data_IF_796729742384
#
_entry.id   IF_796729742384
#
_cell.length_a   1.000
_cell.length_b   1.000
_cell.length_c   1.000
_cell.angle_alpha   90.00
_cell.angle_beta   90.00
_cell.angle_gamma   90.00
#
_symmetry.space_group_name_H-M   'P 1'
#
loop_
_entity.id
_entity.type
_entity.pdbx_description
1 polymer ?
#
# COMPACT_ATOMS: atom_id res chain seq x y z
N UNK A 1 33.76 21.90 -85.18
CA UNK A 1 33.22 22.16 -86.30
C UNK A 1 32.21 21.99 -86.82
N UNK A 2 31.85 22.76 -87.46
CA UNK A 2 30.40 22.40 -88.20
C UNK A 2 29.78 21.41 -87.02
N UNK A 3 28.27 22.32 -86.79
CA UNK A 3 26.77 22.93 -88.03
C UNK A 3 25.61 21.54 -88.42
N UNK A 4 24.51 21.90 -87.62
CA UNK A 4 23.25 21.64 -88.58
C UNK A 4 22.92 19.99 -88.70
N UNK A 5 21.62 19.96 -87.61
CA UNK A 5 20.15 20.62 -87.72
C UNK A 5 19.74 19.63 -89.32
N UNK A 6 18.23 18.91 -89.32
CA UNK A 6 17.21 19.28 -89.56
C UNK A 6 16.31 17.90 -90.21
N UNK A 7 15.03 17.59 -89.65
CA UNK A 7 14.10 17.06 -90.59
C UNK A 7 13.81 15.90 -90.50
N UNK A 8 12.91 14.87 -89.87
CA UNK A 8 11.29 14.85 -90.23
C UNK A 8 11.25 13.91 -91.05
N UNK A 9 10.34 12.82 -90.78
CA UNK A 9 8.92 12.29 -91.23
C UNK A 9 8.22 11.41 -90.15
N UNK A 10 7.15 11.40 -90.43
CA UNK A 10 5.52 11.15 -89.56
C UNK A 10 5.54 9.70 -90.07
N UNK A 11 4.75 9.09 -89.33
CA UNK A 11 3.28 8.07 -89.17
C UNK A 11 3.54 6.78 -88.51
N UNK A 12 2.47 5.92 -87.87
CA UNK A 12 2.19 4.96 -87.65
C UNK A 12 1.45 4.99 -86.57
N UNK A 13 0.80 4.69 -86.64
CA UNK A 13 -0.64 4.43 -85.61
C UNK A 13 -0.46 3.48 -84.32
N UNK A 14 -0.97 3.58 -83.33
CA UNK A 14 -1.76 2.01 -82.18
C UNK A 14 -1.11 2.05 -81.15
N UNK A 15 -1.51 2.63 -80.21
CA UNK A 15 -2.80 2.37 -79.34
C UNK A 15 -2.33 1.56 -78.26
N UNK A 16 -2.80 1.61 -77.04
CA UNK A 16 -3.05 1.08 -75.93
C UNK A 16 -3.11 2.17 -74.55
N UNK A 17 -4.60 2.59 -74.22
CA UNK A 17 -5.13 2.49 -73.06
C UNK A 17 -4.23 2.44 -71.56
N UNK A 18 -4.06 3.33 -70.96
CA UNK A 18 -4.28 3.49 -69.07
C UNK A 18 -3.73 3.06 -68.09
N UNK A 19 -3.07 3.55 -67.87
CA UNK A 19 -2.31 3.08 -66.15
C UNK A 19 -1.56 4.07 -65.20
N UNK A 20 -2.25 4.72 -65.14
CA UNK A 20 -1.64 6.06 -63.89
C UNK A 20 -1.19 5.01 -62.76
N UNK A 21 0.29 5.37 -62.66
CA UNK A 21 1.24 4.79 -61.62
C UNK A 21 0.57 5.85 -60.08
N UNK A 22 -0.34 5.76 -59.12
CA UNK A 22 -0.54 6.28 -58.32
C UNK A 22 0.09 6.02 -57.21
N UNK A 23 0.36 7.48 -56.56
CA UNK A 23 1.56 7.54 -55.25
C UNK A 23 1.95 6.46 -54.35
N UNK A 24 2.62 5.94 -54.52
CA UNK A 24 3.08 4.57 -53.00
C UNK A 24 2.63 5.58 -51.60
N UNK A 25 1.86 5.30 -51.08
CA UNK A 25 1.50 5.78 -50.10
C UNK A 25 2.26 4.86 -48.56
N UNK A 26 3.29 5.31 -48.49
CA UNK A 26 4.48 4.45 -47.15
C UNK A 26 3.22 4.86 -45.80
N UNK A 27 2.67 4.11 -45.52
CA UNK A 27 2.18 3.51 -44.18
C UNK A 27 3.19 4.07 -43.23
N UNK A 28 3.30 5.33 -42.70
CA UNK A 28 3.99 5.57 -41.73
C UNK A 28 3.17 4.64 -40.48
N UNK A 29 3.76 3.53 -39.85
CA UNK A 29 3.48 2.79 -38.68
C UNK A 29 3.44 4.19 -37.46
N UNK A 30 2.79 4.49 -36.72
CA UNK A 30 2.54 5.20 -35.61
C UNK A 30 2.19 4.31 -35.05
N UNK A 31 3.46 4.27 -33.62
CA UNK A 31 3.97 3.04 -32.74
C UNK A 31 2.39 3.26 -32.03
N UNK A 32 1.83 2.24 -31.78
CA UNK A 32 0.62 2.40 -31.01
C UNK A 32 0.84 2.68 -29.71
N UNK A 33 0.30 3.95 -29.11
CA UNK A 33 0.63 3.90 -27.76
C UNK A 33 -0.49 2.89 -26.63
N UNK A 34 1.19 2.47 -25.41
CA UNK A 34 0.89 1.64 -24.56
C UNK A 34 -0.85 1.83 -24.15
N UNK A 35 -1.45 0.36 -24.60
CA UNK A 35 -2.92 0.64 -24.01
C UNK A 35 -3.02 0.63 -22.51
N UNK A 36 -3.46 1.65 -22.05
CA UNK A 36 -3.90 1.68 -20.44
C UNK A 36 -4.42 0.17 -20.15
N UNK A 37 -3.45 0.09 -18.83
CA UNK A 37 -4.23 -1.06 -18.24
C UNK A 37 -5.68 -1.43 -17.71
N UNK A 38 -6.03 -2.20 -18.79
CA UNK A 38 -7.55 -1.58 -17.62
C UNK A 38 -7.81 -2.25 -16.05
N UNK A 39 -8.46 -0.95 -15.59
CA UNK A 39 -8.68 -1.05 -14.42
C UNK A 39 -8.98 -2.16 -13.65
N UNK A 40 -7.82 -2.79 -12.23
CA UNK A 40 -9.13 -3.26 -11.80
C UNK A 40 -10.27 -3.55 -11.31
N UNK A 41 -11.30 -4.73 -11.33
CA UNK A 41 -12.13 -4.57 -10.79
C UNK A 41 -12.10 -4.64 -9.19
N UNK A 42 -12.81 -3.81 -8.62
CA UNK A 42 -13.51 -4.09 -7.01
C UNK A 42 -13.76 -5.26 -6.39
N UNK A 43 -13.21 -5.87 -5.10
CA UNK A 43 -13.47 -6.82 -4.64
C UNK A 43 -14.46 -6.17 -3.59
N UNK A 44 -14.05 -5.25 -2.92
CA UNK A 44 -15.70 -4.65 -2.07
C UNK A 44 -16.87 -4.40 -2.78
N UNK A 45 -16.60 -3.99 -3.94
CA UNK A 45 -18.06 -3.45 -5.12
C UNK A 45 -18.88 -4.79 -5.20
N UNK A 46 -17.93 -5.90 -5.82
CA UNK A 46 -18.28 -7.08 -5.84
C UNK A 46 -19.07 -7.71 -5.03
N UNK A 47 -18.20 -8.01 -3.50
CA UNK A 47 -18.86 -8.67 -2.79
C UNK A 47 -20.47 -7.81 -1.98
N UNK A 48 -20.58 -6.28 -1.98
CA UNK A 48 -21.67 -5.67 -1.74
C UNK A 48 -22.73 -6.23 -2.28
N UNK A 49 -22.31 -6.50 -3.85
CA UNK A 49 -23.06 -6.71 -5.07
C UNK A 49 -23.77 -8.18 -4.50
N UNK A 50 -22.93 -9.10 -3.87
CA UNK A 50 -23.42 -10.25 -2.86
C UNK A 50 -23.80 -10.17 -1.98
N UNK A 51 -25.08 -10.53 -1.76
CA UNK A 51 -26.25 -10.68 -0.51
C UNK A 51 -25.26 -11.29 0.61
N UNK A 52 -24.76 -10.35 1.78
CA UNK A 52 -23.91 -10.57 2.85
C UNK A 52 -24.02 -12.13 3.69
N UNK A 53 -23.58 -12.73 3.98
CA UNK A 53 -24.10 -14.17 4.47
C UNK A 53 -23.01 -14.62 5.34
N UNK A 54 -22.08 -14.20 5.96
CA UNK A 54 -21.04 -14.22 6.80
C UNK A 54 -19.69 -13.62 6.26
N UNK A 55 -18.92 -13.65 7.91
CA UNK A 55 -17.74 -13.06 7.57
C UNK A 55 -16.72 -14.12 6.92
N UNK A 56 -16.99 -15.50 6.96
CA UNK A 56 -16.10 -16.19 6.33
C UNK A 56 -16.34 -16.15 5.36
N UNK A 57 -17.55 -16.53 4.40
CA UNK A 57 -17.90 -16.16 3.10
C UNK A 57 -17.26 -14.84 2.57
N UNK A 58 -17.11 -14.14 3.35
CA UNK A 58 -16.67 -12.58 2.90
C UNK A 58 -14.70 -12.49 2.74
N UNK A 59 -14.53 -13.74 3.42
CA UNK A 59 -12.94 -13.58 3.04
C UNK A 59 -12.76 -15.00 2.11
N UNK A 60 -13.44 -15.74 2.27
CA UNK A 60 -13.43 -16.88 1.09
C UNK A 60 -13.37 -16.20 -0.46
N UNK A 61 -14.14 -14.75 -0.82
CA UNK A 61 -14.84 -14.54 -1.66
C UNK A 61 -13.24 -13.75 -1.71
N UNK A 62 -13.00 -12.71 -0.86
CA UNK A 62 -11.52 -11.55 -0.88
C UNK A 62 -10.34 -12.27 -1.44
N UNK A 63 -10.09 -13.88 -0.95
CA UNK A 63 -9.32 -14.53 -1.41
C UNK A 63 -9.19 -14.98 -2.91
N UNK A 64 -10.82 -15.41 -3.37
CA UNK A 64 -10.52 -15.76 -4.76
C UNK A 64 -10.74 -14.40 -5.62
N UNK A 65 -10.97 -13.45 -5.42
CA UNK A 65 -10.92 -11.69 -6.20
C UNK A 65 -10.00 -11.54 -6.04
N UNK A 66 -8.85 -11.36 -4.90
CA UNK A 66 -7.59 -10.40 -4.95
C UNK A 66 -7.02 -11.70 -5.73
N UNK A 67 -6.61 -13.19 -5.24
CA UNK A 67 -6.12 -13.91 -6.10
C UNK A 67 -6.04 -13.60 -7.76
N UNK A 68 -7.61 -13.76 -8.02
CA UNK A 68 -7.25 -13.34 -9.84
C UNK A 68 -6.89 -12.17 -10.40
N UNK A 69 -6.54 -11.29 -9.50
CA UNK A 69 -5.75 -10.29 -9.66
C UNK A 69 -4.52 -10.10 -9.67
N UNK A 70 -4.16 -11.05 -8.95
CA UNK A 70 -2.57 -11.38 -8.72
C UNK A 70 -1.91 -10.99 -7.41
N UNK A 71 -2.72 -11.44 -6.59
CA UNK A 71 -2.08 -11.07 -4.73
C UNK A 71 -0.59 -11.35 -4.73
N UNK A 72 0.13 -10.37 -4.21
CA UNK A 72 0.89 -11.72 -2.99
C UNK A 72 0.11 -11.92 -2.13
N UNK A 73 0.61 -13.41 -2.04
CA UNK A 73 -0.06 -14.68 -1.00
C UNK A 73 1.07 -15.25 -0.29
N UNK A 74 1.52 -14.51 0.71
CA UNK A 74 2.65 -15.11 1.51
C UNK A 74 2.05 -14.90 2.91
N UNK A 75 2.96 -15.83 3.60
CA UNK A 75 2.81 -16.16 5.00
C UNK A 75 4.29 -15.97 5.98
N UNK A 76 4.34 -14.56 6.46
CA UNK A 76 5.64 -14.16 6.55
C UNK A 76 5.93 -14.29 8.22
N UNK A 77 7.06 -14.89 9.11
CA UNK A 77 7.49 -14.94 10.13
C UNK A 77 7.50 -13.39 10.57
N UNK A 78 7.50 -13.30 11.71
CA UNK A 78 7.89 -12.42 13.12
C UNK A 78 9.32 -11.30 12.30
N UNK A 79 10.18 -12.27 12.22
CA UNK A 79 11.70 -11.90 11.77
C UNK A 79 11.62 -11.05 10.25
N UNK A 80 11.15 -11.49 9.62
CA UNK A 80 10.89 -11.23 7.89
C UNK A 80 10.13 -9.85 8.43
N UNK A 81 8.89 -9.52 8.65
CA UNK A 81 8.54 -8.19 9.22
C UNK A 81 9.01 -7.45 9.49
N UNK A 82 9.77 -7.52 11.15
CA UNK A 82 11.26 -7.19 11.68
C UNK A 82 12.28 -6.49 10.80
N UNK A 83 12.82 -7.49 9.75
CA UNK A 83 13.67 -6.74 8.44
C UNK A 83 13.00 -5.56 7.82
N UNK A 84 12.01 -5.77 7.32
CA UNK A 84 11.42 -4.97 6.55
C UNK A 84 10.98 -3.67 7.21
N UNK A 85 10.39 -3.58 8.59
CA UNK A 85 9.99 -2.13 9.41
C UNK A 85 11.94 -1.79 9.62
N UNK A 86 12.27 -2.37 9.80
CA UNK A 86 13.55 -1.81 10.29
C UNK A 86 14.39 -0.98 9.04
N UNK A 87 13.99 -1.37 7.31
CA UNK A 87 14.23 -0.13 6.35
C UNK A 87 13.38 0.94 6.31
N UNK A 88 12.25 0.64 6.86
CA UNK A 88 11.01 1.78 6.65
C UNK A 88 10.99 3.25 8.18
N UNK A 89 11.77 2.56 9.31
CA UNK A 89 11.68 3.15 10.36
C UNK A 89 12.91 3.56 10.56
N UNK A 90 13.56 4.49 10.28
CA UNK A 90 15.33 4.59 10.99
C UNK A 90 15.20 6.19 11.49
N UNK A 91 16.32 6.36 12.18
CA UNK A 91 16.59 7.10 13.24
C UNK A 91 16.15 8.91 12.99
N UNK A 92 15.84 9.12 10.97
CA UNK A 92 15.70 10.06 10.07
C UNK A 92 13.93 10.19 9.96
N UNK A 93 13.02 8.99 10.36
CA UNK A 93 11.68 9.64 10.16
C UNK A 93 10.92 10.15 11.07
N UNK A 94 10.20 11.18 10.36
CA UNK A 94 8.74 11.76 11.44
C UNK A 94 8.83 11.03 12.45
N UNK A 95 8.13 10.25 12.27
CA UNK A 95 8.14 9.02 13.44
C UNK A 95 8.61 9.30 14.49
N UNK A 96 9.66 8.69 14.57
CA UNK A 96 10.98 8.56 15.47
C UNK A 96 11.66 9.98 16.04
N UNK A 97 10.69 11.16 15.91
CA UNK A 97 11.00 12.35 16.36
C UNK A 97 10.19 12.62 17.22
N UNK A 98 8.21 12.08 17.19
CA UNK A 98 7.54 12.66 17.87
C UNK A 98 7.53 11.85 19.57
N UNK A 99 7.01 12.73 19.99
CA UNK A 99 7.38 12.64 21.43
C UNK A 99 5.92 12.12 21.74
N UNK A 100 4.95 11.40 21.85
CA UNK A 100 3.53 11.12 22.41
C UNK A 100 3.27 11.69 23.75
N UNK A 101 2.63 11.88 24.35
CA UNK A 101 1.74 12.31 25.53
C UNK A 101 1.85 11.50 26.32
N UNK A 102 1.29 10.33 25.99
CA UNK A 102 1.18 8.87 26.60
C UNK A 102 2.03 7.74 26.82
N UNK A 103 3.41 7.86 25.57
CA UNK A 103 4.37 7.17 25.53
C UNK A 103 4.94 6.84 26.44
N UNK A 104 5.04 7.11 27.73
CA UNK A 104 4.93 6.25 28.73
C UNK A 104 4.29 4.82 29.32
N UNK A 105 3.21 5.29 28.64
CA UNK A 105 2.25 4.08 29.18
C UNK A 105 2.84 2.70 27.97
N UNK A 106 3.54 2.65 27.23
CA UNK A 106 3.55 1.83 25.95
C UNK A 106 5.40 1.35 26.62
N UNK A 107 6.37 2.94 26.71
CA UNK A 107 7.31 2.65 26.98
C UNK A 107 7.91 3.62 28.09
N UNK A 108 8.26 3.49 29.38
CA UNK A 108 8.45 4.04 30.33
C UNK A 108 9.62 4.83 29.99
N UNK A 109 11.23 4.05 29.44
CA UNK A 109 12.28 4.60 29.17
C UNK A 109 12.19 5.61 27.80
N UNK A 110 11.05 5.65 27.50
CA UNK A 110 11.24 6.23 25.79
C UNK A 110 11.36 7.84 25.68
N UNK A 111 11.77 8.65 26.63
CA UNK A 111 11.97 9.48 26.42
C UNK A 111 13.32 9.33 26.81
N UNK A 112 14.46 8.86 26.96
CA UNK A 112 15.54 8.80 27.68
C UNK A 112 16.45 8.38 26.26
N UNK A 113 15.60 8.25 25.41
CA UNK A 113 15.86 7.57 23.93
C UNK A 113 16.39 8.31 22.62
N UNK A 114 17.37 8.40 22.08
CA UNK A 114 17.86 9.15 20.74
C UNK A 114 16.39 8.62 19.95
N UNK A 115 16.93 9.12 18.70
CA UNK A 115 15.80 8.55 17.45
C UNK A 115 16.58 7.38 17.42
N UNK A 116 17.23 6.85 17.66
CA UNK A 116 17.54 5.58 16.89
C UNK A 116 17.10 4.61 17.51
N UNK A 117 17.14 4.21 19.58
CA UNK A 117 16.36 3.78 20.33
C UNK A 117 14.51 4.01 20.17
N UNK A 118 14.27 4.97 19.41
CA UNK A 118 13.08 5.84 19.68
C UNK A 118 12.84 4.70 18.11
N UNK A 119 13.03 4.37 17.33
CA UNK A 119 13.12 3.66 16.02
C UNK A 119 12.75 2.57 16.88
N UNK A 120 13.55 1.69 17.56
CA UNK A 120 13.41 0.47 18.03
C UNK A 120 11.92 0.16 18.97
N UNK A 121 11.55 1.51 19.06
CA UNK A 121 10.13 1.01 20.16
C UNK A 121 8.96 0.93 19.22
N UNK A 122 9.36 1.84 17.67
CA UNK A 122 8.11 2.12 17.01
C UNK A 122 7.86 0.36 15.88
N UNK A 123 9.60 0.28 15.41
CA UNK A 123 9.26 -1.15 15.23
C UNK A 123 9.00 -2.33 15.35
N UNK A 124 9.00 -2.23 17.17
CA UNK A 124 8.28 -3.29 17.99
C UNK A 124 7.12 -3.39 17.84
N UNK A 125 6.64 -2.10 18.40
CA UNK A 125 5.00 -2.05 18.28
C UNK A 125 4.88 -2.54 16.58
N UNK A 126 4.96 -2.04 16.10
CA UNK A 126 3.86 -2.15 14.47
C UNK A 126 4.29 -3.63 13.80
N UNK A 127 5.85 -4.23 14.31
CA UNK A 127 5.91 -5.84 14.07
C UNK A 127 4.32 -6.57 15.01
N UNK A 128 4.36 -6.30 16.50
CA UNK A 128 3.60 -7.05 17.40
C UNK A 128 1.77 -6.39 16.78
N UNK A 129 1.90 -5.65 16.28
CA UNK A 129 0.78 -5.01 15.48
C UNK A 129 0.55 -5.66 14.17
N UNK A 130 1.28 -5.97 13.44
CA UNK A 130 1.06 -6.97 12.33
C UNK A 130 0.66 -8.12 12.62
N UNK A 131 1.22 -8.82 13.97
CA UNK A 131 0.74 -10.05 14.05
C UNK A 131 -0.45 -10.38 14.65
N UNK A 132 -1.46 -9.66 15.24
CA UNK A 132 -2.38 -8.98 15.55
C UNK A 132 -3.65 -8.79 14.65
N UNK A 133 -2.87 -7.99 13.50
CA UNK A 133 -3.70 -7.76 12.87
C UNK A 133 -3.94 -8.88 11.50
N UNK A 134 -3.40 -9.59 10.76
CA UNK A 134 -3.16 -10.30 10.06
C UNK A 134 -2.50 -11.42 10.67
N UNK A 135 -1.92 -11.95 11.54
CA UNK A 135 -0.91 -13.07 11.33
C UNK A 135 0.10 -13.19 11.10
N UNK A 136 0.61 -11.85 10.33
CA UNK A 136 1.85 -12.05 8.78
C UNK A 136 1.45 -12.46 7.66
N UNK A 137 0.24 -12.41 7.27
CA UNK A 137 -0.25 -12.95 6.07
C UNK A 137 -0.66 -11.99 5.43
N UNK A 138 0.01 -11.29 4.15
CA UNK A 138 0.13 -10.50 3.30
C UNK A 138 -1.22 -10.15 2.04
N UNK A 139 -2.13 -11.61 2.30
CA UNK A 139 -2.93 -11.24 1.47
C UNK A 139 -4.37 -11.73 2.41
N UNK A 140 -4.04 -11.63 4.08
CA UNK A 140 -5.36 -11.62 5.06
C UNK A 140 -6.12 -10.45 4.57
N UNK A 141 -7.78 -10.98 4.30
CA UNK A 141 -8.41 -9.66 4.30
C UNK A 141 -10.30 -9.72 5.19
N UNK A 142 -9.79 -8.88 5.64
CA UNK A 142 -11.66 -8.88 6.74
C UNK A 142 -12.31 -7.67 5.87
N UNK A 143 -14.28 -8.46 6.15
CA UNK A 143 -14.81 -7.20 5.64
C UNK A 143 -15.49 -6.35 7.04
N UNK A 144 -15.06 -5.14 7.21
CA UNK A 144 -15.33 -4.48 7.68
C UNK A 144 -17.03 -3.92 7.37
N UNK A 145 -17.86 -4.84 8.21
CA UNK A 145 -19.66 -4.71 7.95
C UNK A 145 -19.64 -3.08 8.10
N UNK A 146 -19.58 -2.36 9.28
CA UNK A 146 -19.64 -0.99 9.78
C UNK A 146 -19.34 0.05 8.80
N UNK A 147 -17.84 -0.21 7.91
CA UNK A 147 -17.25 0.45 6.52
C UNK A 147 -17.66 0.41 5.89
N UNK A 148 -17.99 -1.00 5.33
CA UNK A 148 -18.63 -1.32 3.87
C UNK A 148 -17.67 -2.04 3.15
N UNK A 149 -16.47 -1.79 3.33
CA UNK A 149 -15.32 -2.17 2.70
C UNK A 149 -14.34 -3.31 3.53
N UNK A 150 -13.11 -3.81 2.26
CA UNK A 150 -12.36 -4.56 3.20
C UNK A 150 -10.76 -4.15 3.64
N UNK A 151 -10.65 -4.73 4.82
CA UNK A 151 -9.59 -4.84 5.77
C UNK A 151 -8.26 -5.50 5.09
N UNK A 152 -7.17 -5.18 4.29
CA UNK A 152 -6.30 -6.02 3.43
C UNK A 152 -5.04 -6.15 4.04
N UNK A 153 -4.04 -7.14 3.82
CA UNK A 153 -2.65 -7.57 3.95
C UNK A 153 -2.36 -7.31 5.29
N UNK A 154 -0.90 -6.97 5.30
CA UNK A 154 -0.40 -6.86 6.82
C UNK A 154 -0.78 -6.17 8.15
N UNK A 155 -0.99 -5.16 7.88
CA UNK A 155 -1.69 -3.86 8.96
C UNK A 155 -3.28 -3.92 8.66
N UNK A 156 -3.89 -4.47 7.77
CA UNK A 156 -5.59 -4.40 7.70
C UNK A 156 -5.45 -3.24 6.90
N UNK A 157 -5.03 -2.59 5.94
CA UNK A 157 -5.41 -1.51 4.87
C UNK A 157 -6.60 -1.47 4.41
N UNK A 158 -6.62 -0.17 3.63
CA UNK A 158 -8.05 -0.25 2.86
C UNK A 158 -7.75 0.63 1.65
N UNK A 159 -8.95 0.50 0.64
CA UNK A 159 -8.59 1.25 -0.50
C UNK A 159 -8.73 2.66 -0.10
N UNK A 160 -9.36 2.88 0.44
CA UNK A 160 -10.61 4.19 1.29
C UNK A 160 -8.62 5.20 1.73
N UNK A 161 -8.10 4.33 1.96
CA UNK A 161 -7.03 5.08 2.56
C UNK A 161 -6.19 5.83 1.76
N UNK A 162 -6.28 5.69 0.43
CA UNK A 162 -5.56 6.65 -0.68
C UNK A 162 -6.42 7.68 -0.66
N UNK A 163 -7.94 8.63 -0.24
CA UNK A 163 -7.91 9.48 -0.07
C UNK A 163 -7.54 10.37 1.08
N UNK A 164 -7.12 9.78 2.15
CA UNK A 164 -6.46 10.45 3.19
C UNK A 164 -5.01 10.33 3.48
N UNK A 165 -4.63 9.37 2.76
CA UNK A 165 -3.21 8.88 3.04
C UNK A 165 -2.21 8.69 1.93
N UNK A 166 -2.63 9.06 0.99
CA UNK A 166 -1.95 9.04 -0.21
C UNK A 166 -1.37 7.32 -0.69
N UNK A 167 -1.03 6.70 -0.59
CA UNK A 167 -0.54 5.65 -0.17
C UNK A 167 0.09 5.20 -1.76
N UNK A 168 -0.67 5.54 -2.42
CA UNK A 168 0.12 5.07 -3.97
C UNK A 168 -1.18 3.72 -4.37
N UNK A 169 -1.74 2.96 -3.30
CA UNK A 169 -2.81 2.42 -4.02
C UNK A 169 -3.72 2.85 -5.18
N UNK A 170 -3.94 1.29 -6.22
CA UNK A 170 -4.24 1.98 -7.51
C UNK A 170 -5.98 0.56 -7.15
N UNK A 171 -5.95 0.02 -6.51
CA UNK A 171 -6.59 -1.40 -6.27
C UNK A 171 -6.38 -2.26 -5.15
N UNK A 172 -7.63 -2.80 -4.57
CA UNK A 172 -7.80 -3.80 -3.19
C UNK A 172 -6.29 -4.47 -3.77
N UNK A 173 -6.27 -5.04 -4.12
CA UNK A 173 -5.07 -6.33 -4.86
C UNK A 173 -3.17 -5.69 -4.69
N UNK A 174 -3.32 -4.58 -4.86
CA UNK A 174 -1.72 -3.35 -4.54
C UNK A 174 -1.78 -3.75 -2.96
N UNK A 175 -2.69 -3.66 -2.14
CA UNK A 175 -2.79 -4.03 -0.47
C UNK A 175 -2.03 -4.84 -0.18
N UNK A 176 -2.11 -6.01 -1.17
CA UNK A 176 -1.04 -7.59 -0.88
C UNK A 176 0.68 -7.26 -0.69
N UNK A 177 0.52 -6.15 -1.87
CA UNK A 177 2.12 -6.02 -1.77
C UNK A 177 2.44 -5.57 0.20
N UNK A 178 3.65 -6.36 0.41
CA UNK A 178 4.44 -6.20 1.72
C UNK A 178 4.90 -5.21 2.26
N UNK A 179 5.60 -4.55 1.04
CA UNK A 179 6.03 -3.14 0.98
C UNK A 179 5.03 -1.66 1.53
N UNK A 180 4.42 -1.97 0.15
CA UNK A 180 3.50 -1.10 -0.07
C UNK A 180 2.54 -0.72 1.25
N UNK A 181 2.05 -2.30 1.30
CA UNK A 181 1.10 -1.93 2.99
C UNK A 181 1.89 -2.11 4.49
N UNK A 182 3.07 -1.55 4.75
CA UNK A 182 3.83 -1.67 5.18
C UNK A 182 4.00 0.02 5.60
N UNK A 183 4.43 0.47 4.00
CA UNK A 183 4.79 2.00 3.78
C UNK A 183 3.66 2.85 4.74
N UNK A 184 2.71 2.18 4.14
CA UNK A 184 1.61 3.05 4.13
C UNK A 184 1.07 3.30 5.69
N UNK A 185 1.23 1.77 6.28
CA UNK A 185 0.55 1.65 7.73
C UNK A 185 1.84 2.80 8.52
N UNK A 186 2.90 2.48 8.52
CA UNK A 186 3.87 3.61 9.21
C UNK A 186 3.71 4.96 8.80
N UNK A 187 2.93 5.35 7.61
CA UNK A 187 2.45 6.61 7.37
C UNK A 187 1.31 7.08 8.13
N UNK A 188 0.42 6.57 8.03
CA UNK A 188 -1.35 6.24 8.95
C UNK A 188 -0.66 6.12 9.80
N UNK A 189 0.04 5.49 11.09
CA UNK A 189 0.69 6.39 12.69
C UNK A 189 1.48 7.33 12.68
N UNK A 190 2.23 7.36 11.57
CA UNK A 190 2.94 8.84 11.61
C UNK A 190 1.56 9.84 11.77
N UNK A 191 0.94 10.18 10.98
CA UNK A 191 0.12 11.12 10.46
C UNK A 191 -0.79 11.09 12.20
N UNK A 192 -1.05 10.36 12.33
CA UNK A 192 -2.23 10.01 13.41
C UNK A 192 -1.48 10.71 14.37
N UNK A 193 -0.49 9.94 14.89
CA UNK A 193 0.39 10.51 15.94
C UNK A 193 0.53 11.92 15.90
N UNK A 194 1.15 12.19 15.19
CA UNK A 194 1.62 13.82 14.98
C UNK A 194 0.38 14.94 14.87
N UNK A 195 -1.01 13.88 14.57
CA UNK A 195 -2.20 15.17 14.83
C UNK A 195 -2.66 14.87 16.31
N UNK A 196 -2.81 13.94 16.72
CA UNK A 196 -3.40 13.94 18.13
C UNK A 196 -2.45 14.29 19.11
N UNK A 197 -1.02 14.33 19.17
CA UNK A 197 0.00 14.12 19.86
C UNK A 197 0.25 13.26 20.97
N UNK A 198 -0.28 11.63 20.84
CA UNK A 198 -0.21 10.90 21.43
C UNK A 198 -0.66 9.34 20.29
N UNK A 199 -0.61 7.80 21.31
CA UNK A 199 -0.08 7.18 20.11
C UNK A 199 -1.97 6.64 20.43
N UNK A 200 -2.42 7.22 21.57
CA UNK A 200 -3.58 6.97 21.92
C UNK A 200 -4.47 5.72 21.88
N UNK A 201 -5.27 5.35 21.51
CA UNK A 201 -6.57 4.23 22.31
C UNK A 201 -6.46 4.17 23.66
N UNK A 202 -7.58 3.22 24.26
CA UNK A 202 -7.95 3.13 25.76
C UNK A 202 -8.97 4.16 25.90
N UNK A 203 -9.52 3.90 27.48
CA UNK A 203 -10.27 4.90 27.76
C UNK A 203 -10.06 6.14 27.98
N UNK A 204 -11.64 6.86 26.98
CA UNK A 204 -11.71 8.07 27.04
C UNK A 204 -10.50 8.41 25.45
N UNK A 205 -9.45 7.91 24.97
CA UNK A 205 -8.78 8.52 23.64
C UNK A 205 -8.87 7.20 22.93
N UNK A 206 -10.35 6.78 22.57
CA UNK A 206 -10.63 5.58 21.70
C UNK A 206 -10.13 5.89 20.34
N UNK A 207 -10.53 7.11 19.56
CA UNK A 207 -10.43 7.63 18.65
C UNK A 207 -9.50 8.31 17.96
N UNK A 208 -8.67 8.47 19.35
CA UNK A 208 -7.03 9.38 19.15
C UNK A 208 -5.86 8.77 18.36
N UNK A 209 -4.80 8.79 17.80
CA UNK A 209 -3.61 8.36 17.31
C UNK A 209 -3.89 6.93 16.74
N UNK A 210 -3.53 6.33 17.13
CA UNK A 210 -3.02 4.56 16.25
C UNK A 210 -4.85 4.20 16.82
N UNK A 211 -5.21 4.35 18.03
CA UNK A 211 -6.60 4.04 17.99
C UNK A 211 -7.64 4.50 17.59
N UNK A 212 -7.57 5.46 16.75
CA UNK A 212 -8.86 5.89 15.83
C UNK A 212 -8.53 4.19 14.23
N UNK A 213 -7.60 4.31 14.07
CA UNK A 213 -7.71 3.52 12.54
C UNK A 213 -7.81 2.14 13.29
N UNK A 214 -6.88 1.72 14.21
CA UNK A 214 -6.72 -0.05 14.67
C UNK A 214 -7.71 -0.03 15.86
N UNK A 215 -8.86 -0.93 15.86
CA UNK A 215 -9.42 -1.80 16.40
C UNK A 215 -8.82 -2.46 17.66
N UNK A 216 -7.52 -2.92 17.54
CA UNK A 216 -6.94 -3.54 18.30
C UNK A 216 -6.04 -2.88 19.49
N UNK A 217 -6.07 -1.61 19.17
CA UNK A 217 -5.41 -0.67 20.13
C UNK A 217 -6.69 0.39 20.73
N UNK A 218 -7.79 0.30 20.17
CA UNK A 218 -9.16 1.34 20.54
C UNK A 218 -9.35 1.28 21.52
N UNK A 219 -9.44 -0.02 22.46
CA UNK A 219 -10.01 -0.12 23.79
C UNK A 219 -9.13 -0.97 24.74
N UNK A 220 -9.52 -1.01 26.25
CA UNK A 220 -8.86 -1.84 26.62
C UNK A 220 -9.09 -3.57 26.49
N UNK A 221 -8.17 -4.13 26.02
CA UNK A 221 -8.65 -5.45 25.40
C UNK A 221 -7.14 -6.57 26.15
N UNK A 222 -7.17 -7.76 25.51
CA UNK A 222 -6.41 -8.25 26.38
C UNK A 222 -4.80 -8.34 24.71
N UNK A 223 -5.30 -7.80 23.87
CA UNK A 223 -4.58 -7.74 22.80
C UNK A 223 -3.69 -6.44 22.97
N UNK A 224 -4.28 -5.18 23.29
CA UNK A 224 -3.82 -4.24 23.67
C UNK A 224 -2.72 -4.50 24.84
N UNK A 225 -3.08 -4.82 25.94
CA UNK A 225 -1.93 -5.40 26.77
C UNK A 225 -0.83 -6.01 26.26
N UNK A 226 -0.89 -6.52 25.43
CA UNK A 226 0.09 -7.73 25.17
C UNK A 226 0.94 -7.16 23.98
N UNK A 227 0.25 -5.94 22.92
CA UNK A 227 0.97 -5.12 22.27
C UNK A 227 1.70 -4.14 23.17
N UNK A 228 1.14 -3.56 23.95
CA UNK A 228 1.87 -2.52 25.32
C UNK A 228 3.17 -3.62 26.39
N UNK A 229 2.79 -4.55 26.78
CA UNK A 229 3.88 -5.32 27.05
C UNK A 229 4.89 -5.56 26.02
N UNK A 230 4.67 -5.90 25.07
CA UNK A 230 5.71 -6.39 23.63
C UNK A 230 6.78 -5.19 24.09
N UNK A 231 6.34 -3.71 23.95
CA UNK A 231 7.16 -2.84 24.08
C UNK A 231 7.73 -2.16 25.16
N UNK A 232 7.45 -2.71 26.40
CA UNK A 232 7.51 -2.59 27.77
C UNK A 232 8.90 -3.43 27.94
N UNK A 233 9.33 -4.48 27.07
CA UNK A 233 9.73 -5.55 27.63
C UNK A 233 11.10 -5.36 26.74
N UNK A 234 11.70 -4.19 25.82
CA UNK A 234 12.66 -3.94 24.83
C UNK A 234 13.51 -3.36 25.92
N UNK A 235 14.81 -3.25 25.60
CA UNK A 235 15.64 -2.73 26.38
C UNK A 235 15.51 -0.64 26.40
N UNK A 236 15.40 -0.72 25.09
CA UNK A 236 14.67 1.11 25.06
C UNK A 236 14.14 1.35 26.23
N UNK A 237 12.82 0.44 26.68
CA UNK A 237 11.81 1.29 27.46
C UNK A 237 11.83 0.45 29.03
N UNK A 238 13.05 0.05 29.20
CA UNK A 238 12.71 -0.28 30.56
C UNK A 238 13.65 1.34 31.55
N UNK A 239 13.03 1.92 31.89
CA UNK A 239 13.40 2.84 33.18
C UNK A 239 15.24 2.66 33.46
N UNK A 240 15.33 3.51 33.47
CA UNK A 240 16.97 3.71 34.37
C UNK A 240 16.82 3.05 35.60
N UNK A 241 17.57 1.56 35.77
CA UNK A 241 17.63 1.42 37.44
C UNK A 241 18.42 2.24 38.63
N UNK A 242 18.61 3.42 38.00
CA UNK A 242 19.76 4.29 38.73
C UNK A 242 18.41 5.44 39.31
N UNK A 243 17.34 5.76 38.95
CA UNK A 243 15.97 6.21 39.06
C UNK A 243 14.85 5.72 39.75
N UNK A 244 14.74 4.29 39.87
CA UNK A 244 13.57 3.62 40.36
C UNK A 244 14.00 3.33 42.12
#
# INVERSE_FOLDING_TARGET
MRLLQAIVVSAGLAGLIEGCVGPHVIESAVPMAPQAARAKPSCTAQWRAHRHTTQAQAQAFAKKCLHAQGAVEQQFDRKTVARKLAALIDADKKLTALEPSDVGAFCPGYMLQDRKGRAVFWRTLLVNLTGAESVYNTAAAYWEEDLGWYSIGLLQLSLADEERYRCGFKSEVDITDPNRNLVCGVKVVTMLVAEDGMIGGGAGHEMKGIGAYWQNLRRPSKVRTELMNSTRAIAQCQADPRNS
#
